data_IF_922170878389
#
_entry.id   IF_922170878389
#
_cell.length_a   1.000
_cell.length_b   1.000
_cell.length_c   1.000
_cell.angle_alpha   90.00
_cell.angle_beta   90.00
_cell.angle_gamma   90.00
#
_symmetry.space_group_name_H-M   'P 1'
#
loop_
_entity.id
_entity.type
_entity.pdbx_description
1 polymer ?
#
# COMPACT_ATOMS: atom_id res chain seq x y z
N UNK A 1 -26.31 -57.77 -20.58
CA UNK A 1 -26.34 -56.13 -21.45
C UNK A 1 -26.39 -55.16 -20.42
N UNK A 2 -25.53 -55.06 -19.11
CA UNK A 2 -25.68 -54.12 -18.53
C UNK A 2 -24.15 -52.99 -18.10
N UNK A 3 -23.11 -53.74 -18.41
CA UNK A 3 -21.78 -53.07 -17.95
C UNK A 3 -20.89 -52.43 -19.34
N UNK A 4 -21.61 -52.36 -20.63
CA UNK A 4 -21.14 -51.48 -21.27
C UNK A 4 -21.18 -50.05 -22.06
N UNK A 5 -22.59 -49.90 -21.13
CA UNK A 5 -23.09 -48.21 -20.87
C UNK A 5 -22.47 -47.10 -19.87
N UNK A 6 -21.42 -47.98 -19.01
CA UNK A 6 -20.78 -47.20 -17.75
C UNK A 6 -19.59 -46.84 -18.00
N UNK A 7 -19.02 -47.76 -19.11
CA UNK A 7 -17.62 -47.22 -19.07
C UNK A 7 -17.53 -46.15 -20.38
N UNK A 8 -18.49 -46.06 -21.06
CA UNK A 8 -18.63 -44.73 -22.14
C UNK A 8 -18.59 -43.56 -21.08
N UNK A 9 -20.07 -43.34 -20.27
CA UNK A 9 -19.94 -42.05 -19.38
C UNK A 9 -18.71 -41.93 -18.48
N UNK A 10 -17.66 -42.59 -17.98
CA UNK A 10 -16.88 -42.16 -17.20
C UNK A 10 -15.23 -41.56 -17.76
N UNK A 11 -15.68 -42.01 -19.43
CA UNK A 11 -14.49 -41.57 -20.52
C UNK A 11 -14.73 -40.61 -20.84
N UNK A 12 -16.58 -40.17 -20.95
CA UNK A 12 -16.38 -38.98 -21.62
C UNK A 12 -16.15 -37.79 -20.40
N UNK A 13 -16.03 -37.94 -19.29
CA UNK A 13 -15.62 -37.15 -18.11
C UNK A 13 -14.74 -36.76 -17.76
N UNK A 14 -14.15 -38.12 -17.89
CA UNK A 14 -12.26 -37.70 -17.57
C UNK A 14 -11.61 -36.86 -19.00
N UNK A 15 -12.34 -36.91 -20.24
CA UNK A 15 -12.05 -36.43 -21.60
C UNK A 15 -12.55 -34.60 -21.47
N UNK A 16 -13.16 -34.58 -20.74
CA UNK A 16 -13.89 -33.32 -20.14
C UNK A 16 -13.34 -32.56 -19.31
N UNK A 17 -12.92 -33.28 -18.52
CA UNK A 17 -12.03 -32.67 -16.99
C UNK A 17 -10.39 -32.38 -17.99
N UNK A 18 -10.03 -32.95 -18.51
CA UNK A 18 -8.77 -32.51 -19.43
C UNK A 18 -8.81 -31.62 -20.52
N UNK A 19 -9.54 -31.11 -20.97
CA UNK A 19 -9.96 -30.08 -21.87
C UNK A 19 -10.15 -28.55 -20.69
N UNK A 20 -10.80 -28.76 -19.75
CA UNK A 20 -11.04 -27.64 -18.61
C UNK A 20 -9.42 -27.10 -18.16
N UNK A 21 -8.79 -28.14 -17.92
CA UNK A 21 -7.37 -27.92 -17.59
C UNK A 21 -6.36 -27.34 -18.36
N UNK A 22 -7.03 -28.04 -19.62
CA UNK A 22 -5.49 -27.44 -20.79
C UNK A 22 -6.04 -25.75 -20.99
N UNK A 23 -7.19 -24.85 -20.92
CA UNK A 23 -7.59 -23.92 -20.91
C UNK A 23 -6.95 -22.98 -19.97
N UNK A 24 -6.79 -23.76 -19.24
CA UNK A 24 -5.81 -22.41 -17.34
C UNK A 24 -4.68 -22.09 -18.01
N UNK A 25 -3.39 -22.46 -19.03
CA UNK A 25 -2.58 -22.58 -19.11
C UNK A 25 -1.74 -22.09 -19.92
N UNK A 26 -2.54 -20.70 -20.33
CA UNK A 26 -1.84 -19.85 -21.41
C UNK A 26 -2.67 -18.33 -21.17
N UNK A 27 -2.22 -17.60 -19.95
CA UNK A 27 -2.07 -16.46 -19.59
C UNK A 27 -0.91 -16.11 -19.73
N UNK A 28 0.38 -16.52 -20.50
CA UNK A 28 1.81 -16.05 -20.31
C UNK A 28 1.78 -14.72 -20.53
N UNK A 29 1.22 -13.58 -20.71
CA UNK A 29 1.22 -12.61 -21.13
C UNK A 29 2.55 -11.89 -19.94
N UNK A 30 3.64 -12.49 -20.55
CA UNK A 30 5.14 -11.50 -20.40
C UNK A 30 4.80 -10.38 -20.87
N UNK A 31 3.79 -9.47 -20.27
CA UNK A 31 4.34 -8.07 -21.32
C UNK A 31 5.49 -7.76 -19.60
N UNK A 32 6.99 -8.01 -20.55
CA UNK A 32 7.49 -7.10 -20.29
C UNK A 32 7.73 -5.98 -20.12
N UNK A 33 7.86 -5.16 -18.76
CA UNK A 33 7.27 -3.53 -18.81
C UNK A 33 8.20 -3.32 -19.31
N UNK A 34 8.47 -2.60 -20.80
CA UNK A 34 9.10 -1.70 -21.67
C UNK A 34 9.62 -0.71 -20.85
N UNK A 35 10.84 -0.52 -20.44
CA UNK A 35 10.98 0.86 -19.81
C UNK A 35 10.82 2.23 -20.88
N UNK A 36 11.23 1.43 -22.20
CA UNK A 36 11.39 2.73 -23.06
C UNK A 36 9.98 3.20 -23.33
N UNK A 37 8.78 2.90 -22.58
CA UNK A 37 7.65 3.13 -23.36
C UNK A 37 7.10 3.77 -22.28
N UNK A 38 7.75 4.92 -21.37
CA UNK A 38 6.87 5.44 -20.40
C UNK A 38 6.22 6.38 -21.25
N UNK A 39 4.68 6.43 -21.14
CA UNK A 39 3.46 7.18 -21.74
C UNK A 39 2.81 7.85 -20.53
N UNK A 40 3.26 9.50 -20.14
CA UNK A 40 2.46 10.41 -19.46
C UNK A 40 1.01 10.15 -19.27
N UNK A 41 0.56 10.24 -20.07
CA UNK A 41 -0.98 9.88 -20.82
C UNK A 41 -1.41 8.69 -20.24
N UNK A 42 -1.04 7.33 -21.07
CA UNK A 42 -1.09 6.61 -20.40
C UNK A 42 -1.23 6.71 -18.53
N UNK A 43 -0.16 7.00 -18.06
CA UNK A 43 0.28 6.64 -16.71
C UNK A 43 -1.14 8.08 -15.71
N UNK A 44 -1.45 9.27 -16.34
CA UNK A 44 -2.23 9.70 -16.27
C UNK A 44 -3.27 9.56 -15.89
N UNK A 45 -4.28 8.72 -17.34
CA UNK A 45 -5.41 7.70 -17.44
C UNK A 45 -5.59 6.95 -16.75
N UNK A 46 -4.60 5.99 -15.81
CA UNK A 46 -4.82 5.18 -14.50
C UNK A 46 -4.90 5.50 -13.26
N UNK A 47 -4.40 6.60 -13.20
CA UNK A 47 -4.70 7.74 -11.80
C UNK A 47 -5.95 8.13 -11.78
N UNK A 48 -6.60 8.82 -13.11
CA UNK A 48 -8.05 9.20 -13.01
C UNK A 48 -8.96 8.19 -13.12
N UNK A 49 -8.35 6.73 -13.66
CA UNK A 49 -9.23 5.58 -13.28
C UNK A 49 -9.61 4.99 -11.98
N UNK A 50 -8.15 5.16 -11.18
CA UNK A 50 -8.11 4.63 -10.08
C UNK A 50 -8.94 5.65 -8.82
N UNK A 51 -8.70 7.34 -9.14
CA UNK A 51 -9.51 8.18 -8.25
C UNK A 51 -10.98 8.25 -8.26
N UNK A 52 -11.26 7.20 -9.68
CA UNK A 52 -12.97 6.91 -9.31
C UNK A 52 -12.99 5.75 -8.28
N UNK A 53 -12.89 5.05 -7.84
CA UNK A 53 -12.75 3.89 -6.80
C UNK A 53 -11.84 3.99 -5.48
N UNK A 54 -11.24 5.49 -5.25
CA UNK A 54 -10.66 5.31 -4.37
C UNK A 54 -11.03 7.13 -3.66
N UNK A 55 -11.37 7.11 -2.10
CA UNK A 55 -11.62 8.40 -1.34
C UNK A 55 -9.95 8.77 -1.66
N UNK A 56 -8.99 8.58 -2.03
CA UNK A 56 -7.61 9.22 -1.67
C UNK A 56 -7.64 10.14 -2.84
N UNK A 57 -7.80 10.95 -2.67
CA UNK A 57 -6.75 12.15 -4.12
C UNK A 57 -5.43 11.83 -4.86
N UNK A 58 -6.11 11.41 -5.79
CA UNK A 58 -4.73 10.89 -7.08
C UNK A 58 -4.11 11.87 -8.14
N UNK A 59 -3.62 12.85 -7.49
CA UNK A 59 -3.31 13.78 -8.46
C UNK A 59 -2.55 13.67 -9.25
N UNK A 60 -2.58 13.67 -10.98
CA UNK A 60 -1.12 13.74 -11.45
C UNK A 60 -0.29 14.90 -11.92
N UNK A 61 0.51 15.02 -10.90
CA UNK A 61 1.50 16.42 -10.68
C UNK A 61 3.14 15.78 -11.24
N UNK A 62 4.01 16.97 -11.65
CA UNK A 62 5.19 16.51 -12.04
C UNK A 62 5.86 15.86 -11.32
N UNK A 63 5.63 16.29 -9.96
CA UNK A 63 6.44 15.55 -8.84
C UNK A 63 5.78 13.93 -8.60
N UNK A 64 4.39 13.86 -8.52
CA UNK A 64 4.08 12.43 -8.96
C UNK A 64 4.83 11.54 -9.91
N UNK A 65 4.24 12.18 -11.38
CA UNK A 65 5.25 11.55 -12.12
C UNK A 65 6.47 11.22 -12.71
N UNK A 66 7.74 12.66 -12.01
CA UNK A 66 8.92 12.45 -11.47
C UNK A 66 9.05 11.46 -10.80
N UNK A 67 8.65 10.69 -9.28
CA UNK A 67 8.59 9.93 -8.73
C UNK A 67 8.29 8.87 -9.12
N UNK A 68 6.89 8.67 -10.62
CA UNK A 68 7.00 7.29 -10.88
C UNK A 68 7.85 6.58 -12.07
N UNK A 69 8.17 7.61 -12.58
CA UNK A 69 9.38 7.65 -13.52
C UNK A 69 10.90 6.59 -13.08
N UNK A 70 10.96 7.66 -11.48
CA UNK A 70 12.23 7.01 -10.85
C UNK A 70 12.29 5.58 -10.16
N UNK A 71 10.94 5.44 -10.07
CA UNK A 71 10.44 3.75 -9.19
C UNK A 71 10.43 2.95 -10.14
N UNK A 72 10.17 3.43 -11.68
CA UNK A 72 10.04 2.16 -12.39
C UNK A 72 11.62 2.09 -12.60
N UNK A 73 12.14 3.12 -12.58
CA UNK A 73 13.82 2.45 -13.21
C UNK A 73 14.90 2.02 -12.11
N UNK A 74 14.13 2.12 -10.62
CA UNK A 74 15.09 1.79 -9.46
C UNK A 74 14.62 1.08 -9.01
N UNK A 75 12.80 0.84 -8.70
CA UNK A 75 12.43 -0.47 -7.92
C UNK A 75 11.80 -1.52 -8.60
N UNK A 76 11.50 -1.79 -9.50
CA UNK A 76 11.03 -2.82 -10.52
C UNK A 76 11.82 -4.54 -9.74
N UNK A 77 13.20 -4.80 -9.57
CA UNK A 77 13.33 -5.79 -9.32
C UNK A 77 13.16 -5.72 -7.35
N UNK A 78 13.18 -4.71 -6.64
CA UNK A 78 12.38 -4.95 -5.55
C UNK A 78 11.01 -5.27 -5.63
N UNK A 79 10.04 -5.06 -6.14
CA UNK A 79 8.83 -5.43 -6.49
C UNK A 79 8.77 -7.05 -6.76
N UNK A 80 9.45 -7.46 -7.68
CA UNK A 80 9.94 -8.63 -8.12
C UNK A 80 10.40 -9.70 -7.27
N UNK A 81 11.51 -8.85 -6.38
CA UNK A 81 11.91 -10.04 -5.46
C UNK A 81 10.98 -10.07 -4.48
N UNK A 82 10.22 -9.28 -3.93
CA UNK A 82 9.57 -8.96 -2.78
C UNK A 82 8.24 -9.88 -3.08
N UNK A 83 7.35 -10.24 -3.78
CA UNK A 83 6.33 -10.88 -4.75
C UNK A 83 5.64 -11.40 -3.49
N UNK A 84 6.05 -12.36 -3.10
CA UNK A 84 5.78 -13.30 -1.80
C UNK A 84 5.21 -12.53 -0.50
N UNK A 85 6.40 -12.02 -0.25
CA UNK A 85 6.22 -10.86 0.92
C UNK A 85 5.27 -10.18 0.83
N UNK A 86 4.33 -9.55 -0.44
CA UNK A 86 3.21 -9.00 -0.66
C UNK A 86 2.09 -10.03 -0.45
N UNK A 87 2.26 -11.19 -1.24
CA UNK A 87 0.77 -12.21 -1.17
C UNK A 87 0.90 -12.57 0.10
N UNK A 88 2.14 -12.70 0.98
CA UNK A 88 1.91 -12.73 2.27
C UNK A 88 1.08 -12.22 3.45
N UNK A 89 1.60 -10.67 3.56
CA UNK A 89 1.01 -9.78 4.35
C UNK A 89 -0.41 -8.66 3.61
N UNK A 90 -0.74 -8.38 1.74
CA UNK A 90 -1.46 -7.87 1.92
C UNK A 90 -3.10 -8.20 2.51
N UNK A 91 -3.50 -9.76 2.45
CA UNK A 91 -4.11 -10.01 3.18
C UNK A 91 -4.66 -9.82 4.46
N UNK A 92 -3.40 -9.46 5.42
CA UNK A 92 -3.61 -9.48 6.80
C UNK A 92 -4.45 -8.01 6.81
N UNK A 93 -3.35 -7.08 5.87
CA UNK A 93 -3.35 -5.52 6.09
C UNK A 93 -4.95 -5.24 5.53
N UNK A 94 -5.29 -5.47 4.62
CA UNK A 94 -6.94 -5.52 3.56
C UNK A 94 -8.01 -5.99 5.08
N UNK A 95 -7.37 -7.07 6.17
CA UNK A 95 -8.75 -7.29 6.87
C UNK A 95 -8.36 -6.07 7.85
N UNK A 96 -7.20 -6.42 8.18
CA UNK A 96 -7.59 -4.66 9.22
C UNK A 96 -7.87 -2.87 9.10
N UNK A 97 -7.64 -3.06 7.84
CA UNK A 97 -7.70 -1.77 7.42
C UNK A 97 -9.27 -1.92 6.86
N UNK A 98 -10.07 -2.89 6.54
CA UNK A 98 -11.98 -2.14 6.24
C UNK A 98 -12.66 -3.00 7.41
N UNK A 99 -11.75 -3.53 8.50
CA UNK A 99 -12.54 -3.53 9.79
C UNK A 99 -12.79 -2.01 10.56
N UNK A 100 -11.78 -1.06 10.17
CA UNK A 100 -11.74 0.32 10.54
C UNK A 100 -12.54 1.82 9.42
N UNK A 101 -12.70 0.86 8.17
CA UNK A 101 -13.20 1.45 7.05
C UNK A 101 -12.11 2.51 6.44
N UNK A 102 -11.31 1.49 6.41
CA UNK A 102 -9.85 2.64 6.22
C UNK A 102 -9.72 2.13 4.71
N UNK A 103 -9.36 3.18 3.38
CA UNK A 103 -9.41 2.78 1.78
C UNK A 103 -7.99 2.14 1.79
N UNK A 104 -8.95 0.96 0.80
CA UNK A 104 -7.82 -0.34 0.65
C UNK A 104 -6.00 -0.09 0.50
N UNK A 105 -5.90 1.00 -0.24
CA UNK A 105 -4.76 1.16 -0.89
C UNK A 105 -4.10 1.85 -0.12
N UNK A 106 -4.04 2.10 1.24
CA UNK A 106 -3.07 2.30 2.69
C UNK A 106 -2.55 0.55 2.46
N UNK A 107 -2.70 0.12 2.11
CA UNK A 107 -2.19 -1.51 2.37
C UNK A 107 -0.62 -1.38 1.82
N UNK A 108 -0.69 -0.52 0.79
CA UNK A 108 0.79 -0.34 0.18
C UNK A 108 1.66 0.42 1.23
N UNK A 109 1.09 1.25 2.61
CA UNK A 109 2.08 1.58 3.22
C UNK A 109 3.32 1.12 3.72
N UNK A 110 3.46 0.26 4.01
CA UNK A 110 4.55 -0.98 5.23
C UNK A 110 5.54 -0.93 3.63
N UNK A 111 5.33 -0.58 2.50
CA UNK A 111 5.95 -1.23 1.15
C UNK A 111 6.99 0.54 1.72
N UNK A 112 6.58 1.33 1.88
CA UNK A 112 7.51 2.91 1.62
C UNK A 112 7.83 2.61 3.07
N UNK A 113 7.89 2.49 4.16
CA UNK A 113 7.64 2.37 5.55
C UNK A 113 9.01 1.70 5.80
N UNK A 114 8.90 0.21 5.43
CA UNK A 114 10.48 -0.70 6.05
C UNK A 114 10.29 -1.60 4.63
N UNK A 115 9.83 -1.15 3.22
CA UNK A 115 10.20 -2.48 2.71
C UNK A 115 9.66 -3.92 2.61
N UNK A 116 8.54 -4.11 3.57
CA UNK A 116 8.03 -5.53 4.24
C UNK A 116 8.83 -6.07 5.06
N UNK A 117 9.61 -5.51 5.81
CA UNK A 117 10.22 -5.79 6.85
C UNK A 117 10.19 -5.98 8.56
N UNK A 118 9.51 -6.57 8.82
CA UNK A 118 8.63 -6.44 9.94
C UNK A 118 9.71 -6.06 11.24
N UNK A 119 11.24 -6.77 11.27
CA UNK A 119 12.19 -6.14 11.81
C UNK A 119 13.02 -5.01 11.76
N UNK A 120 12.64 -4.28 10.64
CA UNK A 120 13.32 -2.70 10.04
C UNK A 120 13.33 -1.79 11.78
N UNK A 121 14.54 -1.29 11.72
CA UNK A 121 14.43 -0.19 12.86
C UNK A 121 15.03 1.01 11.95
N UNK A 122 14.73 1.93 12.27
CA UNK A 122 15.13 3.56 11.51
C UNK A 122 16.40 4.06 12.84
N UNK A 123 17.11 5.50 11.89
CA UNK A 123 17.88 5.74 12.89
C UNK A 123 17.47 6.13 13.95
N UNK A 124 15.66 6.96 14.17
CA UNK A 124 15.47 7.16 15.27
C UNK A 124 14.38 6.57 16.22
N UNK A 125 14.78 5.26 15.31
CA UNK A 125 14.20 4.41 16.38
C UNK A 125 12.31 4.18 15.85
N UNK A 126 11.69 4.47 14.93
CA UNK A 126 10.77 3.45 14.13
C UNK A 126 10.81 2.10 13.88
N UNK A 127 10.28 1.43 14.08
CA UNK A 127 10.38 -0.36 14.10
C UNK A 127 9.03 -0.67 13.89
N UNK A 128 9.08 -2.03 12.93
CA UNK A 128 8.55 -2.80 12.05
C UNK A 128 8.11 -2.41 10.81
N UNK A 129 6.70 -3.07 10.27
CA UNK A 129 6.27 -3.24 9.21
C UNK A 129 5.84 -1.73 8.87
N UNK A 130 5.18 -1.03 9.60
CA UNK A 130 4.28 0.13 9.93
C UNK A 130 5.38 1.44 10.00
N UNK A 131 6.27 0.99 11.21
CA UNK A 131 7.61 2.17 11.42
C UNK A 131 6.91 2.89 12.65
N UNK A 132 6.07 2.37 13.56
CA UNK A 132 5.89 2.84 14.86
C UNK A 132 7.13 3.63 15.72
N UNK A 133 7.00 4.46 16.15
CA UNK A 133 7.87 5.10 17.15
C UNK A 133 7.08 5.14 18.38
N UNK A 134 7.89 4.44 19.06
CA UNK A 134 7.72 4.19 20.56
C UNK A 134 6.64 4.59 21.55
N UNK A 135 6.19 6.13 21.58
CA UNK A 135 5.40 6.24 22.27
C UNK A 135 3.72 6.22 21.47
N UNK A 136 4.10 6.45 20.03
CA UNK A 136 2.51 6.65 19.06
C UNK A 136 2.53 4.96 19.37
N UNK A 137 3.19 3.90 19.20
CA UNK A 137 3.00 2.50 19.51
C UNK A 137 2.37 2.44 20.52
N UNK A 138 2.47 3.02 21.79
CA UNK A 138 2.07 3.20 23.50
C UNK A 138 0.81 3.54 23.19
N UNK A 139 0.54 4.68 22.63
CA UNK A 139 -0.90 5.54 22.49
C UNK A 139 -1.80 4.97 21.64
N UNK A 140 -1.38 3.73 21.20
CA UNK A 140 -2.53 2.87 19.55
C UNK A 140 -2.31 1.38 20.87
N UNK A 141 -1.81 1.16 21.64
CA UNK A 141 -2.05 -0.33 22.62
C UNK A 141 -1.24 -1.16 22.37
N UNK A 142 -0.16 -1.10 21.74
CA UNK A 142 1.59 -1.43 21.43
C UNK A 142 2.04 -1.92 23.00
N UNK A 143 2.45 -2.88 23.35
CA UNK A 143 3.16 -3.45 24.13
C UNK A 143 4.66 -3.49 24.26
N UNK A 144 5.64 -2.49 24.52
CA UNK A 144 6.79 -2.73 24.79
C UNK A 144 7.73 -2.50 25.77
N UNK A 145 8.22 -3.60 26.41
CA UNK A 145 9.31 -3.68 27.06
C UNK A 145 10.58 -4.51 27.02
N UNK A 146 11.51 -4.95 28.33
CA UNK A 146 12.50 -5.67 27.96
C UNK A 146 12.25 -7.08 27.15
N UNK A 147 11.28 -7.65 27.34
CA UNK A 147 11.14 -8.79 26.71
C UNK A 147 9.62 -9.10 25.03
N UNK A 148 9.56 -8.24 25.43
CA UNK A 148 8.93 -7.71 23.82
C UNK A 148 9.03 -6.52 23.39
N UNK A 149 8.45 -6.41 21.97
CA UNK A 149 8.06 -5.11 21.24
C UNK A 149 7.11 -5.71 20.13
N UNK A 150 5.82 -5.09 20.42
CA UNK A 150 4.70 -5.56 19.96
C UNK A 150 4.79 -5.02 18.20
N UNK A 151 5.90 -3.87 18.29
CA UNK A 151 5.73 -3.15 16.71
C UNK A 151 6.40 -3.85 15.43
N UNK A 152 7.14 -5.50 16.23
CA UNK A 152 7.66 -6.43 15.05
C UNK A 152 6.51 -7.22 14.91
N UNK A 153 5.48 -7.01 15.45
CA UNK A 153 4.62 -8.05 15.26
C UNK A 153 3.72 -7.53 14.29
N UNK A 154 3.40 -8.46 13.08
CA UNK A 154 2.62 -8.10 12.00
C UNK A 154 1.26 -7.73 12.10
N UNK A 155 0.74 -8.52 13.16
CA UNK A 155 -1.01 -8.58 13.38
C UNK A 155 -1.29 -7.52 14.44
N UNK A 156 -0.50 -7.48 15.73
CA UNK A 156 -0.94 -6.11 16.32
C UNK A 156 -0.19 -5.05 15.76
N UNK A 157 0.68 -4.92 14.89
CA UNK A 157 1.09 -3.40 14.81
C UNK A 157 0.12 -2.82 13.43
N UNK A 158 -0.53 -4.07 12.88
CA UNK A 158 -1.24 -3.94 11.82
C UNK A 158 -2.56 -3.17 11.93
N UNK A 159 -3.12 -3.92 13.48
CA UNK A 159 -4.40 -3.39 14.23
C UNK A 159 -3.92 -2.00 14.68
N UNK A 160 -3.16 -1.78 15.43
CA UNK A 160 -2.71 -0.42 15.85
C UNK A 160 -2.10 0.42 14.86
N UNK A 161 -2.09 0.74 13.47
CA UNK A 161 -1.74 1.50 12.72
C UNK A 161 -2.91 1.13 11.82
N UNK A 162 -4.04 0.43 11.85
CA UNK A 162 -5.48 1.11 11.46
C UNK A 162 -6.40 2.00 12.27
N UNK A 163 -5.94 1.28 13.57
CA UNK A 163 -6.59 2.57 14.39
C UNK A 163 -6.19 3.87 14.70
N UNK A 164 -4.81 4.10 14.59
CA UNK A 164 -3.72 5.28 14.01
C UNK A 164 -4.75 6.20 13.10
N UNK A 165 -4.62 5.41 12.01
CA UNK A 165 -5.38 5.93 10.40
C UNK A 165 -6.47 6.83 10.94
N UNK A 166 -7.71 5.97 11.56
CA UNK A 166 -8.33 5.84 11.82
C UNK A 166 -8.59 7.50 12.68
N UNK A 167 -8.22 7.67 13.58
CA UNK A 167 -7.30 8.74 14.40
C UNK A 167 -7.46 9.65 13.33
N UNK A 168 -6.29 10.03 12.94
CA UNK A 168 -5.42 10.90 12.26
C UNK A 168 -7.02 11.15 11.07
N UNK A 169 -7.66 10.68 10.60
CA UNK A 169 -8.95 10.48 9.29
C UNK A 169 -9.84 11.44 10.01
N UNK A 170 -9.94 11.55 11.50
CA UNK A 170 -11.37 12.42 12.39
C UNK A 170 -10.91 13.49 13.08
N UNK A 171 -9.63 13.60 12.39
CA UNK A 171 -8.68 15.00 12.19
C UNK A 171 -8.58 15.99 11.13
N UNK A 172 -8.26 15.26 10.42
CA UNK A 172 -7.66 15.99 8.81
C UNK A 172 -9.36 15.88 7.95
N UNK A 173 -10.43 15.19 7.68
CA UNK A 173 -10.70 14.34 7.00
C UNK A 173 -10.41 14.36 5.52
N UNK A 174 -8.81 14.22 4.97
CA UNK A 174 -8.50 14.41 4.13
C UNK A 174 -7.41 12.79 3.90
N UNK A 175 -7.29 12.36 3.31
CA UNK A 175 -6.16 11.29 2.90
C UNK A 175 -5.08 11.42 2.71
N UNK A 176 -5.12 12.28 2.22
CA UNK A 176 -3.57 13.01 1.76
C UNK A 176 -2.71 13.52 2.81
N UNK A 177 -3.77 14.59 3.63
CA UNK A 177 -3.15 14.91 5.25
C UNK A 177 -3.10 13.80 6.49
N UNK A 178 -4.05 12.93 6.16
CA UNK A 178 -3.77 11.73 6.74
C UNK A 178 -2.48 11.19 6.69
N UNK A 179 -1.93 10.56 5.38
CA UNK A 179 -0.59 10.04 5.29
C UNK A 179 0.05 10.77 5.57
N UNK A 180 0.28 11.85 5.30
CA UNK A 180 1.28 13.55 5.54
C UNK A 180 1.70 12.94 6.99
N UNK A 181 0.15 13.11 8.04
CA UNK A 181 0.32 13.08 9.22
C UNK A 181 1.13 12.07 9.76
N UNK A 182 1.07 10.73 9.21
CA UNK A 182 1.29 9.56 9.80
C UNK A 182 2.82 9.92 9.49
N UNK A 183 3.42 10.16 8.49
CA UNK A 183 5.15 10.48 8.22
C UNK A 183 5.43 11.47 9.10
N UNK A 184 4.85 12.71 9.36
CA UNK A 184 5.49 13.69 9.98
C UNK A 184 4.73 14.39 10.98
N UNK A 185 3.81 13.25 11.97
CA UNK A 185 3.54 13.29 13.12
C UNK A 185 2.24 14.92 13.16
N UNK A 186 1.47 15.21 13.74
CA UNK A 186 0.00 15.62 13.47
C UNK A 186 0.64 17.33 13.74
N UNK A 187 1.89 17.15 14.51
CA UNK A 187 2.09 18.48 14.98
C UNK A 187 2.79 19.78 13.87
N UNK A 188 3.41 18.59 12.79
CA UNK A 188 4.05 19.05 11.50
C UNK A 188 3.06 19.77 10.76
N UNK A 189 2.06 18.67 10.66
CA UNK A 189 0.65 19.14 9.33
C UNK A 189 0.01 20.50 10.37
N UNK A 190 -0.17 20.70 11.34
CA UNK A 190 -0.56 22.00 12.06
C UNK A 190 0.23 23.13 12.45
N UNK A 191 1.43 23.13 12.30
CA UNK A 191 2.24 24.21 11.86
C UNK A 191 2.22 24.50 10.51
N UNK A 192 2.09 23.18 9.12
CA UNK A 192 2.72 23.75 8.16
C UNK A 192 0.96 24.27 7.48
N UNK A 193 0.18 23.91 8.10
CA UNK A 193 -1.23 25.04 8.08
C UNK A 193 -1.11 26.06 8.70
N UNK A 194 -1.05 26.70 9.75
CA UNK A 194 -0.34 27.70 10.02
C UNK A 194 0.57 28.56 9.07
N UNK A 195 1.42 28.19 8.91
CA UNK A 195 2.24 28.80 7.72
C UNK A 195 2.25 28.91 6.38
N UNK A 196 0.62 27.74 5.70
CA UNK A 196 0.17 28.19 4.60
C UNK A 196 -0.94 29.03 4.48
N UNK A 197 -1.44 30.04 5.54
CA UNK A 197 -2.25 31.07 5.96
C UNK A 197 -3.92 30.19 5.73
N UNK A 198 -3.67 28.54 6.19
CA UNK A 198 -4.81 28.16 6.87
C UNK A 198 -5.37 27.11 5.91
N UNK A 199 -4.49 26.73 4.42
CA UNK A 199 -5.00 25.52 3.63
C UNK A 199 -4.76 24.36 4.49
N UNK A 200 -6.13 23.37 3.81
CA UNK A 200 -6.51 22.11 4.59
C UNK A 200 -6.48 20.52 3.14
N UNK A 201 -5.53 21.56 2.22
CA UNK A 201 -5.48 20.08 1.45
C UNK A 201 -3.73 20.11 1.54
N UNK A 202 -3.55 18.64 1.07
CA UNK A 202 -2.21 18.65 1.61
C UNK A 202 -1.34 19.20 -0.13
N UNK A 203 -1.88 19.16 -1.29
CA UNK A 203 -1.25 19.82 -2.38
C UNK A 203 -0.99 21.00 -2.23
N UNK A 204 -1.74 21.81 -1.26
CA UNK A 204 -1.77 23.35 -1.39
C UNK A 204 -0.63 23.91 0.11
N UNK A 205 -0.60 22.84 0.97
CA UNK A 205 0.31 22.65 2.18
C UNK A 205 1.67 22.51 1.73
N UNK A 206 2.00 21.42 1.15
CA UNK A 206 2.98 20.82 0.08
C UNK A 206 4.58 21.87 0.06
N UNK A 207 4.27 23.48 -0.36
CA UNK A 207 5.68 23.85 -0.10
C UNK A 207 5.62 23.88 1.55
N UNK A 208 5.00 23.99 2.38
CA UNK A 208 5.13 24.83 3.89
C UNK A 208 5.74 23.26 4.64
N UNK A 209 5.78 22.11 4.18
CA UNK A 209 5.97 20.63 4.81
C UNK A 209 7.82 20.52 4.72
N UNK A 210 7.83 19.58 5.17
CA UNK A 210 9.37 19.25 5.51
C UNK A 210 9.82 18.44 4.19
N UNK A 211 10.74 18.79 3.78
CA UNK A 211 11.17 18.22 2.03
C UNK A 211 10.58 15.88 2.05
N UNK A 212 10.86 15.50 2.86
CA UNK A 212 10.60 14.14 3.07
C UNK A 212 8.83 14.14 2.98
N UNK A 213 8.27 15.08 3.59
CA UNK A 213 6.76 14.86 3.96
C UNK A 213 6.15 15.16 2.51
N UNK A 214 6.78 16.46 2.19
CA UNK A 214 6.25 17.02 0.83
C UNK A 214 6.36 15.89 -0.53
N UNK A 215 7.64 14.54 0.07
CA UNK A 215 7.14 13.51 -1.02
C UNK A 215 6.94 12.57 -0.83
N UNK A 216 6.12 12.42 0.13
CA UNK A 216 5.53 11.02 0.61
C UNK A 216 4.38 10.74 0.24
N UNK A 217 3.42 11.72 -0.10
CA UNK A 217 2.07 11.58 -1.28
C UNK A 217 2.94 10.66 -2.51
N UNK A 218 3.80 11.64 -3.33
CA UNK A 218 4.40 11.15 -4.51
C UNK A 218 4.89 9.75 -4.91
N UNK A 219 5.44 9.53 -2.99
CA UNK A 219 5.79 8.06 -3.27
C UNK A 219 5.09 6.69 -2.92
N UNK A 220 4.05 7.73 -2.28
CA UNK A 220 3.04 6.74 -1.94
C UNK A 220 2.04 6.11 -3.56
N UNK A 221 1.49 7.37 -4.05
CA UNK A 221 1.03 7.00 -5.47
C UNK A 221 1.94 6.57 -6.45
N UNK A 222 2.98 5.95 -6.15
CA UNK A 222 4.06 5.33 -7.07
C UNK A 222 4.11 4.19 -6.81
N UNK A 223 3.85 3.70 -5.71
CA UNK A 223 3.76 2.48 -4.59
C UNK A 223 3.05 1.66 -5.10
#
# INVERSE_FOLDING_TARGET
>A
MKNKKMKTKQLVLIIFSFFIFSSYSQVDNKQELDQSNFNSDTIKNRLERLNDRTPIDLYFTPSVEKTIKRYLNTRVEFYKKNIEKLNYYLPLFEEQLQNQKIPVEIKYLPIIESRLDPSAVSKVGATGLWQFMFYTALENGLTMNSYIDERIDPYKSTVAAALYLNKLYKTHNDWNLVLASYNAGPRTISRAKKKSGGYTNYWNMRPFLPSETANYIPSFIAT
#
